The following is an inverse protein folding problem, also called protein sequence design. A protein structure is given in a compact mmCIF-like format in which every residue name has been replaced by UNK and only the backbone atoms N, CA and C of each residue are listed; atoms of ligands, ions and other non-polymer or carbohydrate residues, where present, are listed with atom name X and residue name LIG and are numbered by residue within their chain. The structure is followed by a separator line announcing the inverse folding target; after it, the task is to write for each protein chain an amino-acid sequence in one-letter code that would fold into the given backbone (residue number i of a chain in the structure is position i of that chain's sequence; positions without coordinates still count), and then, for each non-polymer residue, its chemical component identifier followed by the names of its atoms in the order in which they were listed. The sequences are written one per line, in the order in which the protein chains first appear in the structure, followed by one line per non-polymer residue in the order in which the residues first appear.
data_IF_807660282426
#
_entry.id   IF_807660282426
#
_cell.length_a   1.000
_cell.length_b   1.000
_cell.length_c   1.000
_cell.angle_alpha   90.00
_cell.angle_beta   90.00
_cell.angle_gamma   90.00
#
_symmetry.space_group_name_H-M   'P 1'
#
loop_
_entity.id
_entity.type
_entity.pdbx_description
1 polymer ?
#
# COMPACT_ATOMS: atom_id res chain seq x y z
N UNK A 1 2.30 16.66 38.96
CA UNK A 1 1.54 17.10 38.38
C UNK A 1 -0.31 16.91 38.61
N UNK A 2 -1.04 17.95 38.83
CA UNK A 2 -2.67 18.01 39.37
C UNK A 2 -3.25 17.00 38.47
N UNK A 3 -4.05 16.08 38.79
CA UNK A 3 -4.91 15.43 38.17
C UNK A 3 -6.01 16.35 37.86
N UNK A 4 -6.60 17.35 36.43
CA UNK A 4 -7.91 17.70 36.50
C UNK A 4 -8.80 17.15 35.88
N UNK A 5 -10.12 17.24 36.38
CA UNK A 5 -11.10 16.56 35.62
C UNK A 5 -11.78 16.98 34.52
N UNK A 6 -12.51 16.42 32.96
CA UNK A 6 -13.22 16.75 32.30
C UNK A 6 -14.98 17.35 32.52
N UNK A 7 -14.77 18.63 32.14
CA UNK A 7 -16.01 19.05 32.23
C UNK A 7 -17.39 18.58 31.76
N UNK A 8 -16.86 18.10 30.84
CA UNK A 8 -18.25 17.25 30.58
C UNK A 8 -18.80 15.78 30.98
N UNK A 9 -17.63 15.26 30.83
CA UNK A 9 -18.01 13.70 31.68
C UNK A 9 -17.20 13.47 33.07
N UNK A 10 -16.24 14.36 33.36
CA UNK A 10 -15.90 14.24 34.92
C UNK A 10 -15.03 13.17 34.96
N UNK A 11 -14.02 12.73 33.86
CA UNK A 11 -13.49 11.67 34.20
C UNK A 11 -12.04 12.48 34.42
N UNK A 12 -11.18 11.63 35.04
CA UNK A 12 -9.58 12.41 35.55
C UNK A 12 -8.73 12.32 34.52
N UNK A 13 -8.03 13.26 33.96
CA UNK A 13 -7.20 12.76 32.69
C UNK A 13 -6.15 13.83 33.25
N UNK A 14 -4.75 13.45 32.85
CA UNK A 14 -3.35 13.83 32.53
C UNK A 14 -3.30 14.97 31.82
N UNK A 15 -4.37 15.26 31.14
CA UNK A 15 -4.06 16.39 29.69
C UNK A 15 -5.57 16.60 29.43
N UNK A 16 -6.01 17.67 29.50
CA UNK A 16 -6.90 18.57 29.29
C UNK A 16 -6.90 19.69 28.08
N UNK A 17 -7.82 19.78 27.29
CA UNK A 17 -7.83 20.31 26.25
C UNK A 17 -8.93 21.66 26.24
N UNK A 18 -8.45 23.01 26.30
CA UNK A 18 -9.34 24.35 26.28
C UNK A 18 -9.96 24.08 25.13
N UNK A 19 -11.34 24.30 25.22
CA UNK A 19 -12.42 24.64 23.75
C UNK A 19 -12.62 26.04 23.85
N UNK A 20 -12.25 26.78 22.51
CA UNK A 20 -11.67 28.22 22.18
C UNK A 20 -13.16 28.54 22.10
N UNK A 21 -14.07 28.14 22.22
CA UNK A 21 -15.35 28.69 21.70
C UNK A 21 -15.95 29.03 22.73
N UNK A 22 -15.99 27.70 24.05
CA UNK A 22 -17.07 28.29 25.15
C UNK A 22 -15.99 28.20 26.65
N UNK A 23 -14.64 27.93 26.27
CA UNK A 23 -13.87 28.30 27.63
C UNK A 23 -13.25 27.24 28.60
N UNK A 24 -14.12 26.21 28.54
CA UNK A 24 -13.86 25.18 29.27
C UNK A 24 -12.98 23.84 28.85
N UNK A 25 -12.41 22.95 29.81
CA UNK A 25 -11.50 21.92 29.42
C UNK A 25 -11.69 20.23 29.35
N UNK A 26 -11.54 19.86 28.38
CA UNK A 26 -12.27 18.57 28.58
C UNK A 26 -11.53 17.16 27.90
N UNK A 27 -11.32 16.47 28.22
CA UNK A 27 -10.78 15.17 27.85
C UNK A 27 -10.55 15.00 26.35
N UNK A 28 -9.72 13.91 25.93
CA UNK A 28 -8.98 13.14 24.73
C UNK A 28 -10.70 13.06 23.63
N UNK A 29 -11.43 12.61 24.24
CA UNK A 29 -12.66 12.18 23.65
C UNK A 29 -13.96 13.14 23.69
N UNK A 30 -13.77 14.02 24.20
CA UNK A 30 -14.69 16.01 24.42
C UNK A 30 -14.35 16.40 23.85
N UNK A 31 -13.04 16.83 23.58
CA UNK A 31 -12.13 18.13 23.07
C UNK A 31 -12.89 18.82 21.58
N UNK A 32 -13.59 18.30 21.04
CA UNK A 32 -14.32 19.02 19.92
C UNK A 32 -15.66 19.09 19.95
N UNK A 33 -16.11 20.34 19.93
CA UNK A 33 -17.38 20.94 19.92
C UNK A 33 -18.63 20.08 19.78
N UNK A 34 -18.63 19.16 18.79
CA UNK A 34 -19.42 17.98 18.49
C UNK A 34 -19.90 16.95 19.66
N UNK A 35 -18.65 17.07 20.70
CA UNK A 35 -18.21 15.81 21.39
C UNK A 35 -19.02 16.12 23.24
N UNK A 36 -19.00 17.75 23.50
CA UNK A 36 -19.53 18.23 24.67
C UNK A 36 -20.33 19.70 24.37
N UNK A 37 -21.20 19.14 23.64
CA UNK A 37 -22.13 20.39 23.96
C UNK A 37 -22.29 21.54 24.04
N UNK A 38 -21.13 21.95 23.11
CA UNK A 38 -20.32 23.23 23.17
C UNK A 38 -21.31 24.39 23.14
N UNK A 39 -21.57 25.56 23.89
CA UNK A 39 -22.15 26.55 23.98
C UNK A 39 -21.39 27.75 23.17
N UNK A 40 -20.56 27.54 22.83
CA UNK A 40 -19.73 28.72 21.83
C UNK A 40 -20.08 28.91 20.51
N UNK A 41 -20.00 30.14 19.76
CA UNK A 41 -20.24 30.05 18.47
C UNK A 41 -19.62 28.86 17.55
N UNK A 42 -20.20 28.00 17.07
CA UNK A 42 -19.53 26.61 16.09
C UNK A 42 -19.42 27.74 14.67
N UNK A 43 -18.94 27.74 14.50
CA UNK A 43 -18.72 28.13 12.11
C UNK A 43 -19.28 27.02 11.74
N UNK A 44 -20.19 27.41 10.61
CA UNK A 44 -20.55 26.65 9.81
C UNK A 44 -20.07 25.70 8.68
N UNK A 45 -20.71 24.55 8.88
CA UNK A 45 -19.96 23.98 7.54
C UNK A 45 -20.18 24.28 6.40
N UNK A 46 -20.51 25.66 6.07
CA UNK A 46 -20.38 26.28 4.67
C UNK A 46 -19.03 27.45 4.74
N UNK A 47 -18.20 27.22 5.70
CA UNK A 47 -17.37 28.72 6.19
C UNK A 47 -16.03 27.94 6.26
N UNK A 48 -16.26 26.38 5.48
CA UNK A 48 -14.77 26.24 4.91
C UNK A 48 -13.79 26.51 3.42
N UNK A 49 -13.58 27.44 3.47
CA UNK A 49 -13.18 28.41 2.52
C UNK A 49 -11.54 27.17 2.42
N UNK A 50 -11.48 26.34 1.18
CA UNK A 50 -10.14 25.67 1.11
C UNK A 50 -9.30 26.87 0.59
N UNK A 51 -7.80 26.79 1.91
CA UNK A 51 -6.60 27.86 1.50
C UNK A 51 -7.16 29.12 1.61
N UNK A 52 -7.10 29.57 2.58
CA UNK A 52 -6.88 31.26 2.78
C UNK A 52 -5.34 31.18 3.90
N UNK A 53 -4.90 31.97 3.08
CA UNK A 53 -3.51 32.39 3.57
C UNK A 53 -3.55 33.88 4.63
N UNK A 54 -4.02 33.30 5.95
CA UNK A 54 -3.48 34.39 6.97
C UNK A 54 -2.22 34.13 7.54
N UNK A 55 -1.04 34.95 7.52
CA UNK A 55 0.27 35.05 8.49
C UNK A 55 0.28 35.44 9.34
N UNK A 56 -0.08 34.81 10.81
CA UNK A 56 -0.06 35.11 11.92
C UNK A 56 0.42 34.03 12.84
N UNK A 57 0.97 34.23 13.48
CA UNK A 57 2.10 33.12 14.72
C UNK A 57 2.06 31.51 14.38
N UNK A 58 3.21 31.26 13.98
CA UNK A 58 4.16 30.20 14.29
C UNK A 58 4.14 29.46 15.70
N UNK A 59 3.17 28.88 15.77
CA UNK A 59 2.37 27.57 16.69
C UNK A 59 4.35 27.05 16.92
N UNK A 60 4.52 26.95 17.57
CA UNK A 60 5.69 26.33 17.82
C UNK A 60 5.31 24.67 18.00
N UNK A 61 5.56 23.69 17.22
CA UNK A 61 5.28 22.64 16.87
C UNK A 61 6.31 21.75 17.71
N UNK A 62 5.82 20.96 18.58
CA UNK A 62 6.69 20.38 19.67
C UNK A 62 7.32 19.32 18.75
N UNK A 63 8.42 19.33 18.93
CA UNK A 63 9.46 18.27 18.05
C UNK A 63 9.13 16.80 18.16
N UNK A 64 8.50 16.32 19.08
CA UNK A 64 7.92 14.61 19.13
C UNK A 64 6.70 14.72 18.24
N UNK A 65 6.35 15.03 17.78
CA UNK A 65 5.11 14.74 16.47
C UNK A 65 5.51 14.32 15.05
N UNK A 66 6.77 14.82 14.68
CA UNK A 66 7.37 15.03 13.57
C UNK A 66 7.82 13.55 12.81
N UNK A 67 7.80 12.94 14.26
CA UNK A 67 8.61 10.89 13.66
C UNK A 67 7.92 10.69 12.81
N UNK A 68 7.49 9.94 11.91
CA UNK A 68 7.48 8.71 11.16
C UNK A 68 8.09 7.85 11.45
N UNK A 69 8.06 6.75 12.59
CA UNK A 69 9.36 6.13 13.16
C UNK A 69 9.48 4.71 11.40
N UNK A 70 8.85 4.50 10.86
CA UNK A 70 8.59 3.55 9.46
C UNK A 70 8.05 3.52 8.83
N UNK A 71 8.44 3.75 7.43
CA UNK A 71 7.37 4.32 6.34
C UNK A 71 6.81 2.75 5.89
N UNK A 72 5.62 2.57 6.13
CA UNK A 72 4.83 1.49 5.67
C UNK A 72 4.42 0.87 7.61
N UNK A 73 4.94 1.13 8.52
CA UNK A 73 4.25 1.22 9.89
C UNK A 73 3.38 1.93 9.95
N UNK A 74 2.03 1.89 10.27
CA UNK A 74 1.31 2.61 10.68
C UNK A 74 0.78 2.54 12.70
N UNK A 75 1.89 3.62 13.36
CA UNK A 75 1.27 3.96 14.53
C UNK A 75 0.01 4.38 14.62
N UNK A 76 -1.03 3.29 15.72
CA UNK A 76 -2.31 3.86 15.72
C UNK A 76 -2.46 5.19 17.03
N UNK A 77 -1.15 4.94 17.58
CA UNK A 77 -0.81 6.26 18.50
C UNK A 77 -1.21 7.56 17.79
N UNK A 78 -1.91 8.91 18.06
CA UNK A 78 -2.33 10.01 17.37
C UNK A 78 -0.60 10.89 17.57
N UNK A 79 -0.55 10.72 16.49
CA UNK A 79 0.19 12.04 16.11
C UNK A 79 0.43 12.83 15.78
N UNK A 80 0.35 14.38 16.52
CA UNK A 80 -0.11 15.83 16.14
C UNK A 80 0.37 15.79 14.04
N UNK A 81 -0.93 16.38 13.47
CA UNK A 81 -1.64 16.15 12.37
C UNK A 81 -2.24 17.35 11.80
N UNK A 82 -1.87 18.56 12.15
CA UNK A 82 -1.40 19.81 11.65
C UNK A 82 -0.43 20.55 11.18
N UNK A 83 -0.35 20.12 9.84
CA UNK A 83 0.80 20.61 8.70
C UNK A 83 0.19 21.92 8.08
N UNK A 84 1.10 22.72 7.89
CA UNK A 84 0.23 23.90 7.08
C UNK A 84 1.01 23.33 5.84
N UNK A 85 0.59 23.23 4.71
CA UNK A 85 1.07 22.94 3.02
C UNK A 85 0.94 21.75 2.92
N UNK A 86 1.80 20.91 2.03
CA UNK A 86 2.40 20.20 1.72
C UNK A 86 3.29 19.19 2.43
N UNK A 87 2.87 18.33 3.60
CA UNK A 87 3.76 17.62 4.08
C UNK A 87 4.62 16.93 3.12
N UNK A 88 4.79 16.49 2.54
CA UNK A 88 6.07 15.88 1.30
C UNK A 88 7.30 17.05 1.04
N UNK A 89 6.50 18.31 1.18
CA UNK A 89 7.21 19.55 0.51
C UNK A 89 8.80 19.55 1.68
N UNK A 90 9.73 19.81 0.90
CA UNK A 90 10.86 19.85 1.74
C UNK A 90 11.39 20.82 2.41
N UNK A 91 10.11 22.20 2.49
CA UNK A 91 10.05 23.90 3.17
C UNK A 91 8.85 22.85 4.53
N UNK A 92 8.37 22.07 4.50
CA UNK A 92 7.55 21.54 5.85
C UNK A 92 8.04 21.29 6.90
N UNK A 93 9.27 20.86 7.28
CA UNK A 93 10.15 20.56 8.13
C UNK A 93 9.52 19.00 8.96
N UNK A 94 8.82 18.54 8.16
CA UNK A 94 8.34 16.71 8.36
C UNK A 94 9.25 15.95 7.91
N UNK A 95 9.87 14.77 8.83
CA UNK A 95 11.31 14.00 8.50
C UNK A 95 10.33 12.34 8.25
N UNK A 96 10.41 12.41 7.27
CA UNK A 96 9.98 10.55 6.72
C UNK A 96 10.96 10.04 6.88
N UNK A 97 11.34 9.28 8.23
CA UNK A 97 12.36 7.77 8.37
C UNK A 97 12.24 6.80 6.95
N UNK A 98 13.13 6.87 6.86
CA UNK A 98 13.41 5.69 6.33
C UNK A 98 12.88 6.06 4.26
N UNK A 99 12.83 7.26 3.94
CA UNK A 99 12.86 7.41 2.51
C UNK A 99 13.96 7.71 1.84
N UNK A 100 13.99 7.06 1.08
CA UNK A 100 15.47 7.12 0.08
C UNK A 100 14.62 8.59 -1.03
N UNK A 101 16.11 9.12 -1.22
CA UNK A 101 16.05 10.37 -2.08
C UNK A 101 14.93 11.38 -1.81
N UNK A 102 14.50 11.84 -0.67
CA UNK A 102 13.54 12.66 0.04
C UNK A 102 13.21 14.13 -0.64
N UNK A 103 14.14 14.68 -1.68
CA UNK A 103 13.68 15.70 -1.89
C UNK A 103 13.31 15.49 -3.43
N UNK A 104 12.91 14.02 -3.78
CA UNK A 104 12.44 13.80 -5.62
C UNK A 104 11.16 13.70 -5.23
N UNK A 105 10.28 14.41 -6.83
CA UNK A 105 8.97 14.16 -6.48
C UNK A 105 8.55 13.37 -6.56
N UNK A 106 7.08 12.84 -6.60
CA UNK A 106 6.47 12.04 -6.87
C UNK A 106 6.73 11.26 -7.94
N UNK A 107 6.49 11.59 -9.59
CA UNK A 107 6.54 10.73 -10.77
C UNK A 107 8.34 10.58 -10.53
N UNK A 108 9.53 10.74 -9.98
CA UNK A 108 10.10 10.35 -10.64
C UNK A 108 11.00 9.15 -9.39
N UNK A 109 10.29 9.02 -8.12
CA UNK A 109 9.90 7.73 -7.51
C UNK A 109 9.01 6.88 -7.90
N UNK A 110 8.03 6.67 -9.13
CA UNK A 110 6.97 5.77 -9.52
C UNK A 110 8.24 6.09 -10.75
N UNK A 111 9.07 6.24 -11.71
CA UNK A 111 9.52 6.16 -12.43
C UNK A 111 10.64 5.01 -12.11
N UNK A 112 11.78 5.60 -11.05
CA UNK A 112 12.46 4.36 -10.75
C UNK A 112 12.06 2.83 -10.05
N UNK A 113 11.10 3.27 -9.69
CA UNK A 113 10.12 1.86 -8.83
C UNK A 113 9.70 1.13 -9.97
N UNK A 114 9.18 1.78 -11.20
CA UNK A 114 9.27 1.02 -12.37
C UNK A 114 10.39 -0.14 -12.97
N UNK A 115 11.07 1.07 -13.24
CA UNK A 115 12.09 0.64 -14.14
C UNK A 115 12.81 -0.73 -13.45
N UNK A 116 13.00 -0.16 -11.96
CA UNK A 116 13.28 -1.36 -11.23
C UNK A 116 12.66 -3.16 -11.31
N UNK A 117 11.04 -2.80 -10.69
CA UNK A 117 10.00 -3.51 -11.27
C UNK A 117 10.08 -4.38 -12.42
N UNK A 118 10.07 -3.25 -13.63
CA UNK A 118 10.27 -4.14 -14.62
C UNK A 118 11.62 -5.07 -15.31
N UNK A 119 12.74 -4.87 -14.96
CA UNK A 119 13.87 -5.19 -15.06
C UNK A 119 13.74 -6.70 -14.45
N UNK A 120 13.56 -6.89 -12.97
CA UNK A 120 13.31 -7.89 -12.05
C UNK A 120 12.31 -8.88 -12.99
N UNK A 121 11.42 -7.95 -13.13
CA UNK A 121 10.10 -9.16 -13.71
C UNK A 121 10.60 -9.60 -15.61
N UNK A 122 11.21 -8.86 -16.29
CA UNK A 122 11.84 -9.24 -17.29
C UNK A 122 12.70 -10.49 -16.91
N UNK A 123 13.86 -10.67 -16.21
CA UNK A 123 14.75 -11.59 -15.49
C UNK A 123 13.86 -12.65 -14.85
N UNK A 124 12.86 -12.50 -14.01
CA UNK A 124 11.82 -13.54 -14.08
C UNK A 124 11.19 -14.37 -14.60
N UNK A 125 10.99 -13.47 -15.70
CA UNK A 125 9.82 -14.02 -16.88
C UNK A 125 10.91 -15.00 -17.73
N UNK A 126 12.14 -14.44 -17.88
CA UNK A 126 13.04 -15.62 -18.79
C UNK A 126 13.57 -16.32 -18.16
N UNK A 127 13.73 -16.34 -16.83
CA UNK A 127 13.96 -17.75 -16.04
C UNK A 127 12.70 -18.78 -16.09
N UNK A 128 11.60 -18.20 -15.91
CA UNK A 128 10.37 -19.08 -16.05
C UNK A 128 10.00 -19.79 -17.72
N UNK A 129 10.39 -18.93 -18.71
CA UNK A 129 10.18 -18.84 -20.02
C UNK A 129 11.31 -19.79 -20.47
N UNK A 130 12.45 -19.91 -19.51
CA UNK A 130 13.60 -21.05 -20.10
C UNK A 130 13.03 -22.45 -19.46
N UNK A 131 12.65 -22.40 -18.74
CA UNK A 131 12.07 -23.95 -18.46
C UNK A 131 10.54 -24.55 -18.85
N UNK A 132 9.64 -23.54 -19.36
CA UNK A 132 8.69 -24.12 -20.27
C UNK A 132 8.91 -24.75 -21.68
N UNK A 133 9.07 -25.73 -21.75
CA UNK A 133 8.49 -26.54 -23.08
C UNK A 133 7.80 -26.81 -23.65
N UNK A 134 7.49 -25.43 -24.44
CA UNK A 134 5.85 -25.48 -25.24
C UNK A 134 6.64 -24.92 -26.86
N UNK A 135 6.54 -26.24 -27.65
CA UNK A 135 6.51 -26.27 -28.92
C UNK A 135 5.92 -25.27 -29.83
N UNK A 136 5.01 -24.79 -29.19
CA UNK A 136 4.33 -24.10 -29.77
C UNK A 136 4.45 -22.68 -30.32
N UNK A 137 5.24 -22.31 -29.73
CA UNK A 137 5.76 -20.97 -29.42
C UNK A 137 6.36 -20.44 -30.58
N UNK A 138 6.05 -19.23 -31.01
CA UNK A 138 7.23 -18.66 -32.46
C UNK A 138 8.78 -17.86 -31.87
N UNK A 139 9.75 -17.95 -32.65
CA UNK A 139 10.63 -16.82 -32.01
C UNK A 139 10.12 -15.54 -31.21
N UNK A 140 9.44 -15.27 -32.02
CA UNK A 140 8.67 -13.83 -32.02
C UNK A 140 7.96 -13.82 -30.39
N UNK A 141 7.57 -14.62 -30.28
CA UNK A 141 6.71 -14.68 -28.94
C UNK A 141 7.70 -14.90 -27.84
N UNK A 142 8.71 -15.89 -28.24
CA UNK A 142 9.70 -16.31 -27.33
C UNK A 142 10.42 -14.58 -26.95
N UNK A 143 10.77 -14.00 -27.78
CA UNK A 143 11.25 -12.46 -27.55
C UNK A 143 10.17 -11.94 -26.68
N UNK A 144 9.02 -11.69 -26.93
CA UNK A 144 8.11 -11.11 -26.10
C UNK A 144 7.33 -11.05 -25.46
N UNK A 145 7.15 -12.08 -25.11
CA UNK A 145 6.47 -13.19 -23.50
C UNK A 145 7.40 -12.52 -22.33
N UNK A 146 8.39 -11.84 -22.26
CA UNK A 146 9.08 -11.59 -20.80
C UNK A 146 8.82 -10.09 -20.51
N UNK A 147 8.60 -9.50 -21.86
CA UNK A 147 8.17 -7.99 -21.44
C UNK A 147 6.81 -7.65 -21.31
N UNK A 148 5.92 -8.73 -22.01
CA UNK A 148 4.29 -8.49 -21.44
C UNK A 148 4.38 -9.28 -19.92
N UNK A 149 4.91 -10.06 -19.57
CA UNK A 149 4.74 -10.82 -18.47
C UNK A 149 5.20 -9.79 -17.25
N UNK A 150 6.65 -9.26 -17.61
CA UNK A 150 7.36 -8.09 -16.91
C UNK A 150 6.21 -7.17 -16.60
N UNK A 151 5.54 -6.50 -17.86
CA UNK A 151 4.49 -5.28 -17.81
C UNK A 151 3.31 -5.96 -16.89
N UNK A 152 2.54 -6.89 -17.07
CA UNK A 152 1.55 -7.13 -16.16
C UNK A 152 2.03 -7.42 -14.67
N UNK A 153 3.07 -7.74 -14.33
CA UNK A 153 3.92 -8.04 -12.87
C UNK A 153 4.24 -6.40 -12.38
N UNK A 154 4.52 -5.42 -13.24
CA UNK A 154 4.85 -4.33 -12.62
C UNK A 154 3.65 -3.33 -12.44
N UNK A 155 2.47 -3.77 -13.25
CA UNK A 155 1.18 -3.29 -13.28
C UNK A 155 0.36 -3.27 -12.34
N UNK A 156 0.49 -4.82 -11.81
CA UNK A 156 -0.17 -5.90 -10.86
C UNK A 156 0.34 -4.78 -9.22
N UNK A 157 2.05 -4.72 -8.90
CA UNK A 157 2.32 -3.72 -8.25
C UNK A 157 1.82 -2.28 -7.91
N UNK A 158 2.33 -1.76 -9.61
CA UNK A 158 1.43 -0.45 -9.19
C UNK A 158 0.16 -0.02 -8.85
N UNK A 159 -0.82 -0.71 -9.38
CA UNK A 159 -1.81 -0.94 -8.90
C UNK A 159 -2.60 -1.59 -7.32
N UNK A 160 -1.26 -2.09 -6.90
CA UNK A 160 -1.61 -2.19 -5.64
C UNK A 160 -0.91 -0.98 -4.07
N UNK A 161 -0.08 -0.33 -4.56
CA UNK A 161 0.31 1.07 -4.71
C UNK A 161 -0.06 1.57 -4.18
N UNK A 162 -0.63 2.25 -5.85
CA UNK A 162 -2.01 3.09 -6.06
C UNK A 162 -3.20 2.95 -5.41
N UNK A 163 -3.65 1.42 -4.94
CA UNK A 163 -4.81 1.61 -4.28
C UNK A 163 -5.05 1.87 -2.78
N UNK A 164 -3.69 1.82 -2.52
CA UNK A 164 -3.44 2.49 -1.00
C UNK A 164 -3.64 3.85 -1.09
N UNK A 165 -2.97 4.49 -1.73
CA UNK A 165 -2.84 5.99 -2.44
C UNK A 165 -3.97 6.75 -2.82
N UNK A 166 -5.16 6.04 -3.40
CA UNK A 166 -6.23 6.37 -3.74
C UNK A 166 -7.42 6.44 -2.41
N UNK A 167 -7.07 4.84 -1.45
CA UNK A 167 -7.85 5.19 -0.16
C UNK A 167 -7.68 6.07 0.96
N UNK A 168 -6.10 6.44 0.89
CA UNK A 168 -5.50 7.69 1.76
C UNK A 168 -6.27 9.18 1.55
N UNK A 169 -6.19 9.47 -0.19
CA UNK A 169 -6.57 10.54 -0.44
C UNK A 169 -8.26 10.90 -0.85
N UNK A 170 -8.90 9.41 -0.78
CA UNK A 170 -10.66 9.54 -0.32
C UNK A 170 -10.76 9.45 1.16
N UNK A 171 -9.66 9.82 1.91
CA UNK A 171 -9.92 9.77 3.61
C UNK A 171 -9.31 12.00 3.52
N UNK A 172 -8.81 12.45 2.37
CA UNK A 172 -8.56 13.92 2.48
C UNK A 172 -6.87 14.14 2.76
N UNK A 173 -6.22 12.67 3.29
CA UNK A 173 -4.96 12.46 3.51
C UNK A 173 -3.88 12.34 2.48
N UNK A 174 -2.99 13.46 3.08
CA UNK A 174 -1.63 13.49 1.99
C UNK A 174 -0.80 11.87 1.73
N UNK A 175 -1.08 11.77 0.27
CA UNK A 175 -0.41 9.71 0.24
C UNK A 175 0.14 9.95 -1.29
N UNK A 176 1.61 9.73 -0.94
CA UNK A 176 2.57 9.55 -2.13
C UNK A 176 3.46 8.52 -2.06
N UNK A 177 3.62 8.23 -2.99
CA UNK A 177 4.48 6.70 -3.18
C UNK A 177 5.93 7.58 -3.11
N UNK A 178 6.51 6.74 -2.35
CA UNK A 178 8.16 6.56 -2.08
C UNK A 178 9.18 6.04 -2.33
N UNK A 179 10.32 5.76 -2.68
CA UNK A 179 11.03 4.84 -2.68
C UNK A 179 11.90 5.06 -0.98
N UNK A 180 11.86 3.69 -0.50
CA UNK A 180 12.50 3.53 1.04
C UNK A 180 13.85 2.65 0.83
N UNK A 181 14.54 3.01 1.57
CA UNK A 181 15.91 2.86 1.70
C UNK A 181 16.36 1.30 2.38
N UNK A 182 15.57 0.89 3.38
CA UNK A 182 15.51 -0.91 3.39
C UNK A 182 14.58 -1.57 2.56
N UNK A 183 13.73 -1.05 1.94
CA UNK A 183 13.15 -1.53 0.50
C UNK A 183 13.93 -1.89 -0.94
N UNK A 184 14.57 -0.90 -1.10
CA UNK A 184 16.00 -1.56 -1.78
C UNK A 184 16.98 -1.55 -1.74
N UNK A 185 17.71 -1.52 -0.37
CA UNK A 185 18.12 -2.87 0.06
C UNK A 185 17.72 -4.54 0.08
N UNK A 186 16.64 -4.69 0.46
CA UNK A 186 16.18 -6.04 0.29
C UNK A 186 16.08 -6.13 -1.18
N UNK A 187 15.30 -5.43 -2.33
CA UNK A 187 15.51 -5.43 -3.36
C UNK A 187 17.05 -5.94 -4.12
N UNK A 188 17.82 -5.12 -3.53
CA UNK A 188 19.27 -5.55 -4.03
C UNK A 188 20.05 -6.93 -3.61
N UNK A 189 19.39 -6.85 -2.44
CA UNK A 189 19.91 -8.66 -2.28
C UNK A 189 18.79 -9.80 -2.58
N UNK A 190 17.85 -9.23 -3.13
CA UNK A 190 16.99 -10.30 -3.60
C UNK A 190 17.49 -10.59 -5.30
N UNK A 191 17.38 -9.53 -6.08
CA UNK A 191 18.19 -9.39 -6.98
C UNK A 191 19.57 -10.32 -7.31
N UNK A 192 20.11 -9.48 -6.62
CA UNK A 192 21.97 -10.18 -5.90
C UNK A 192 21.54 -11.47 -5.79
N UNK A 193 20.84 -12.17 -4.73
CA UNK A 193 20.68 -13.65 -4.42
C UNK A 193 20.21 -14.24 -6.18
N UNK A 194 19.20 -13.57 -6.67
CA UNK A 194 18.91 -14.36 -7.18
C UNK A 194 19.93 -14.48 -8.93
N UNK A 195 20.23 -13.82 -9.02
CA UNK A 195 21.31 -13.83 -9.80
C UNK A 195 22.75 -14.61 -9.80
N UNK A 196 23.05 -14.40 -8.52
CA UNK A 196 24.52 -15.64 -7.84
C UNK A 196 23.51 -17.29 -7.57
N UNK A 197 22.41 -17.45 -7.32
CA UNK A 197 22.01 -18.79 -7.67
C UNK A 197 21.19 -19.36 -8.68
N UNK A 198 21.56 -18.59 -9.68
CA UNK A 198 20.97 -19.06 -11.17
C UNK A 198 19.26 -18.77 -11.27
N UNK A 199 18.87 -18.35 -10.30
CA UNK A 199 17.19 -17.80 -10.11
C UNK A 199 16.61 -18.73 -9.26
N UNK A 200 17.61 -19.50 -8.59
CA UNK A 200 16.70 -20.46 -7.39
C UNK A 200 16.22 -19.52 -6.39
N UNK A 201 17.08 -18.19 -5.85
CA UNK A 201 16.56 -17.36 -4.80
C UNK A 201 15.85 -16.45 -5.09
N UNK A 202 15.05 -16.59 -4.15
CA UNK A 202 13.55 -15.34 -4.76
C UNK A 202 13.75 -13.97 -5.18
N UNK A 203 13.21 -13.49 -5.91
CA UNK A 203 14.12 -11.52 -6.22
C UNK A 203 13.10 -10.83 -5.50
N UNK A 204 12.91 -10.95 -3.94
CA UNK A 204 12.57 -9.94 -3.11
C UNK A 204 12.33 -8.38 -3.89
N UNK A 205 11.27 -8.26 -4.01
CA UNK A 205 10.89 -7.16 -4.62
C UNK A 205 9.96 -6.03 -4.32
N UNK A 206 10.34 -5.00 -2.97
CA UNK A 206 9.95 -4.21 -2.18
C UNK A 206 10.64 -2.66 -2.48
N UNK A 207 10.93 -1.79 -3.58
CA UNK A 207 11.78 -1.11 -3.46
C UNK A 207 10.96 0.32 -3.04
N UNK A 208 9.54 0.66 -3.12
CA UNK A 208 9.30 1.78 -1.96
C UNK A 208 7.67 1.28 -1.59
N UNK A 209 7.05 2.11 -1.53
CA UNK A 209 5.69 1.89 -0.44
C UNK A 209 4.82 3.04 -0.41
N UNK A 210 3.56 3.37 -0.74
CA UNK A 210 2.66 4.41 -0.12
C UNK A 210 2.77 5.06 1.24
N UNK A 211 3.64 6.15 1.34
CA UNK A 211 3.28 6.59 2.53
C UNK A 211 1.97 7.66 2.18
N UNK A 212 1.31 7.22 4.02
CA UNK A 212 -0.02 8.30 4.09
C UNK A 212 0.63 8.97 5.38
N UNK A 213 -0.08 10.18 5.54
CA UNK A 213 0.49 10.88 6.57
C UNK A 213 -1.01 11.13 7.22
N UNK A 214 -0.78 11.31 8.94
CA UNK A 214 -2.57 11.49 9.40
C UNK A 214 -3.18 10.29 9.56
N UNK A 215 -3.10 9.43 9.11
CA UNK A 215 -3.77 8.37 9.68
C UNK A 215 -4.01 7.67 10.41
N UNK A 216 -4.60 8.26 11.24
CA UNK A 216 -4.41 8.05 12.69
C UNK A 216 -5.85 7.01 14.00
N UNK A 217 -6.60 6.88 12.71
CA UNK A 217 -8.07 6.70 12.09
C UNK A 217 -7.79 5.23 12.12
N UNK A 218 -7.96 4.28 13.16
CA UNK A 218 -7.50 2.78 12.92
C UNK A 218 -8.10 2.12 11.60
N UNK A 219 -9.79 2.54 11.58
CA UNK A 219 -10.31 2.03 10.47
C UNK A 219 -9.91 2.44 9.24
N UNK A 220 -9.96 3.74 9.11
CA UNK A 220 -9.32 4.20 7.91
C UNK A 220 -7.56 3.26 7.68
N UNK A 221 -6.94 3.22 8.24
CA UNK A 221 -5.72 2.50 8.26
C UNK A 221 -5.91 1.29 7.40
N UNK A 222 -6.69 0.56 8.33
CA UNK A 222 -6.88 -0.88 8.01
C UNK A 222 -7.59 -1.19 6.53
N UNK A 223 -8.67 -0.55 6.08
CA UNK A 223 -9.11 0.02 4.98
C UNK A 223 -8.20 0.49 3.77
N UNK A 224 -7.10 1.55 4.40
CA UNK A 224 -6.23 1.73 3.20
C UNK A 224 -4.78 0.63 2.99
N UNK A 225 -4.88 -0.19 4.28
CA UNK A 225 -3.75 -1.29 3.79
C UNK A 225 -4.20 -2.60 3.34
N UNK A 226 -5.62 -3.07 3.35
CA UNK A 226 -6.26 -4.24 2.58
C UNK A 226 -6.79 -3.93 1.15
N UNK A 227 -6.77 -2.06 0.85
CA UNK A 227 -7.30 -2.30 -0.52
C UNK A 227 -6.14 -2.51 -1.34
N UNK A 228 -4.28 -2.82 -1.27
CA UNK A 228 -3.37 -3.25 -1.89
C UNK A 228 -3.52 -4.63 -2.28
N UNK A 229 -4.02 -5.48 -1.73
CA UNK A 229 -3.82 -6.56 -1.49
C UNK A 229 -5.15 -7.12 -2.36
N UNK A 230 -6.41 -6.55 -1.75
CA UNK A 230 -7.90 -6.22 -2.15
C UNK A 230 -7.32 -6.18 -4.09
N UNK A 231 -6.83 -5.14 -4.08
CA UNK A 231 -6.74 -5.06 -5.75
C UNK A 231 -6.04 -5.84 -6.60
N UNK A 232 -4.75 -6.83 -6.02
CA UNK A 232 -4.29 -7.55 -6.88
C UNK A 232 -5.53 -8.94 -6.94
N UNK A 233 -5.79 -9.07 -5.73
CA UNK A 233 -7.17 -9.95 -5.90
C UNK A 233 -8.51 -10.13 -7.28
N UNK A 234 -8.22 -8.66 -7.02
CA UNK A 234 -9.55 -8.38 -7.65
C UNK A 234 -8.80 -8.60 -9.10
N UNK A 235 -7.83 -7.64 -9.82
CA UNK A 235 -6.84 -8.02 -10.95
C UNK A 235 -6.81 -9.73 -11.43
N UNK A 236 -6.69 -10.42 -10.47
CA UNK A 236 -6.43 -12.12 -10.81
C UNK A 236 -7.93 -12.73 -11.00
N UNK A 237 -8.98 -12.28 -10.33
CA UNK A 237 -10.34 -12.71 -10.42
C UNK A 237 -10.94 -12.52 -11.87
N UNK A 238 -10.56 -11.37 -12.61
CA UNK A 238 -10.45 -10.49 -14.04
C UNK A 238 -9.74 -11.46 -15.07
N UNK A 239 -8.24 -11.77 -14.55
CA UNK A 239 -7.71 -12.11 -15.47
C UNK A 239 -8.14 -13.74 -15.83
N UNK A 240 -8.13 -14.54 -14.37
CA UNK A 240 -7.88 -15.89 -14.75
C UNK A 240 -9.50 -16.17 -15.43
N UNK A 241 -10.66 -16.27 -15.61
CA UNK A 241 -11.90 -15.89 -16.10
C UNK A 241 -11.67 -15.87 -17.71
N UNK A 242 -10.62 -14.53 -18.43
CA UNK A 242 -10.32 -14.49 -19.67
C UNK A 242 -9.35 -15.66 -20.04
N UNK A 243 -9.03 -16.81 -19.57
CA UNK A 243 -7.74 -17.55 -20.43
C UNK A 243 -8.87 -18.56 -20.73
N UNK A 244 -10.46 -18.76 -20.31
CA UNK A 244 -11.12 -19.84 -20.81
C UNK A 244 -11.80 -19.33 -22.68
N UNK A 245 -11.73 -17.88 -22.37
CA UNK A 245 -12.52 -17.09 -23.86
C UNK A 245 -11.02 -17.30 -24.69
N UNK A 246 -9.72 -17.49 -24.61
CA UNK A 246 -8.59 -17.66 -25.60
C UNK A 246 -9.07 -18.93 -26.25
N UNK A 247 -8.99 -18.72 -27.70
CA UNK A 247 -9.05 -20.36 -28.43
C UNK A 247 -8.11 -21.16 -28.32
N UNK A 248 -8.46 -22.54 -28.39
CA UNK A 248 -7.54 -23.66 -29.02
C UNK A 248 -6.33 -23.37 -29.81
N UNK A 249 -5.18 -23.75 -29.50
CA UNK A 249 -3.78 -23.09 -30.90
C UNK A 249 -3.27 -21.68 -30.23
N UNK A 250 -3.74 -21.20 -29.23
CA UNK A 250 -3.29 -19.55 -28.95
C UNK A 250 -2.93 -19.62 -27.19
N UNK A 251 -2.16 -21.40 -27.26
CA UNK A 251 -1.44 -21.26 -25.29
C UNK A 251 -0.39 -20.03 -25.21
N UNK A 252 0.03 -20.02 -25.50
CA UNK A 252 1.25 -18.86 -25.51
C UNK A 252 0.38 -17.49 -25.05
N UNK A 253 -0.88 -16.80 -24.75
CA UNK A 253 -1.78 -15.83 -24.71
C UNK A 253 -2.19 -16.81 -23.20
N UNK A 254 -2.63 -17.74 -23.16
CA UNK A 254 -2.97 -18.93 -21.73
C UNK A 254 -2.33 -18.70 -20.83
N UNK A 255 -0.94 -18.87 -21.28
CA UNK A 255 -0.03 -19.17 -20.93
C UNK A 255 0.47 -17.61 -19.96
N UNK A 256 0.64 -16.66 -20.59
CA UNK A 256 0.73 -15.30 -20.31
C UNK A 256 -0.02 -14.76 -18.98
N UNK A 257 -1.49 -14.83 -19.63
CA UNK A 257 -2.29 -15.16 -18.73
C UNK A 257 -2.74 -15.65 -17.13
N UNK A 258 -2.25 -16.67 -17.47
CA UNK A 258 -2.04 -17.41 -16.02
C UNK A 258 -1.50 -17.59 -15.05
N UNK A 259 0.41 -16.68 -16.34
CA UNK A 259 0.82 -16.23 -15.03
C UNK A 259 0.68 -14.94 -14.66
N UNK A 260 0.13 -14.10 -15.61
CA UNK A 260 -0.02 -12.45 -14.98
C UNK A 260 -1.13 -13.02 -14.06
N UNK A 261 -2.35 -13.69 -13.74
CA UNK A 261 -3.22 -13.85 -12.77
C UNK A 261 -2.25 -14.36 -10.99
N UNK A 262 -1.40 -15.61 -11.58
CA UNK A 262 -0.56 -16.17 -10.85
C UNK A 262 0.28 -14.79 -10.32
N UNK A 263 0.99 -14.50 -10.42
CA UNK A 263 1.38 -13.26 -9.94
C UNK A 263 0.76 -12.06 -9.25
N UNK A 264 0.03 -11.69 -10.06
CA UNK A 264 -1.16 -10.92 -8.94
C UNK A 264 -1.48 -11.38 -7.42
N UNK A 265 -2.40 -12.82 -7.29
CA UNK A 265 -2.40 -13.34 -6.36
C UNK A 265 -1.60 -13.84 -5.56
N UNK A 266 -0.20 -14.28 -5.96
CA UNK A 266 0.80 -14.40 -5.32
C UNK A 266 1.34 -13.14 -4.43
N UNK A 267 1.11 -12.41 -5.48
CA UNK A 267 2.01 -10.41 -4.79
C UNK A 267 0.51 -10.46 -3.56
N UNK A 268 -0.79 -10.32 -3.68
CA UNK A 268 -1.82 -10.48 -2.53
C UNK A 268 -1.60 -11.27 -1.54
N UNK A 269 -1.38 -12.87 -1.48
CA UNK A 269 -0.66 -13.79 -0.59
C UNK A 269 0.75 -13.06 0.53
N UNK A 270 1.37 -12.44 -0.34
CA UNK A 270 2.69 -12.37 0.19
C UNK A 270 2.49 -11.12 1.11
N UNK A 271 1.99 -10.09 0.69
CA UNK A 271 1.49 -8.94 1.44
C UNK A 271 0.09 -9.21 2.65
N UNK A 272 -0.30 -9.99 2.69
CA UNK A 272 -1.14 -10.50 3.59
C UNK A 272 -0.40 -11.33 4.54
N UNK A 273 0.72 -11.49 4.26
CA UNK A 273 1.29 -12.78 5.56
C UNK A 273 1.88 -11.76 6.72
N UNK A 274 1.76 -11.95 7.94
CA UNK A 274 1.40 -11.33 9.20
C UNK A 274 2.64 -10.92 9.78
N UNK A 275 3.66 -10.42 8.93
CA UNK A 275 4.69 -9.80 9.22
C UNK A 275 5.91 -8.61 8.90
N UNK A 276 6.28 -8.04 9.71
CA UNK A 276 7.40 -6.62 9.16
C UNK A 276 6.16 -5.99 8.81
N UNK A 277 6.43 -4.87 7.53
CA UNK A 277 6.14 -3.70 7.02
C UNK A 277 5.34 -4.18 6.12
N UNK A 278 4.87 -6.07 5.65
CA UNK A 278 3.77 -6.43 4.98
C UNK A 278 2.15 -5.86 5.80
N UNK A 279 1.24 -5.79 4.57
CA UNK A 279 -0.07 -5.05 4.91
C UNK A 279 -0.38 -6.07 5.80
N UNK A 280 -0.27 -7.08 5.49
CA UNK A 280 -1.32 -8.30 6.60
C UNK A 280 -0.86 -8.07 7.61
N UNK A 281 0.31 -7.91 8.13
CA UNK A 281 0.62 -7.23 9.85
C UNK A 281 -0.60 -6.50 10.24
N UNK A 282 -0.73 -5.16 9.45
CA UNK A 282 -1.82 -4.30 9.91
C UNK A 282 -2.61 -4.50 10.14
N UNK A 283 -3.33 -5.11 8.78
CA UNK A 283 -4.96 -6.04 8.60
C UNK A 283 -5.01 -6.94 9.64
N UNK A 284 -4.33 -7.42 9.93
CA UNK A 284 -4.66 -8.81 11.03
C UNK A 284 -4.70 -7.73 12.61
N UNK A 285 -3.89 -6.65 12.92
CA UNK A 285 -4.23 -6.20 13.74
C UNK A 285 -5.27 -5.21 14.12
N UNK A 286 -5.93 -4.65 13.27
CA UNK A 286 -7.40 -4.32 12.73
C UNK A 286 -8.48 -4.74 12.25
N UNK A 287 -8.78 -6.15 11.71
CA UNK A 287 -9.62 -7.03 11.80
C UNK A 287 -9.20 -8.13 11.40
N UNK A 288 -9.11 -9.04 12.47
CA UNK A 288 -8.68 -10.91 11.93
C UNK A 288 -10.01 -11.41 11.13
N UNK A 289 -11.29 -10.74 11.00
CA UNK A 289 -12.42 -11.32 10.20
C UNK A 289 -12.18 -10.85 8.27
N UNK A 290 -11.57 -9.87 8.52
CA UNK A 290 -10.87 -9.24 7.14
C UNK A 290 -9.98 -10.25 5.93
N UNK A 291 -9.26 -10.20 7.72
CA UNK A 291 -7.68 -11.11 7.04
C UNK A 291 -7.87 -11.97 6.75
N UNK A 292 -8.41 -13.11 7.36
CA UNK A 292 -8.75 -14.42 7.23
C UNK A 292 -9.66 -14.83 5.77
N UNK A 293 -10.89 -13.81 5.91
CA UNK A 293 -11.54 -13.75 4.47
C UNK A 293 -10.59 -13.45 3.17
N UNK A 294 -9.99 -12.71 2.92
CA UNK A 294 -8.99 -12.03 2.35
C UNK A 294 -8.04 -13.59 2.28
N UNK A 295 -7.59 -13.56 2.92
CA UNK A 295 -6.25 -14.30 2.77
C UNK A 295 -6.76 -15.70 2.36
N UNK A 296 -7.88 -16.25 2.58
CA UNK A 296 -8.50 -18.15 2.24
C UNK A 296 -8.71 -18.00 0.61
N UNK A 297 -9.64 -16.33 0.34
CA UNK A 297 -9.57 -16.34 -1.05
C UNK A 297 -8.74 -16.28 -2.11
N UNK A 298 -7.37 -15.18 -1.63
CA UNK A 298 -6.45 -15.47 -2.12
C UNK A 298 -5.34 -17.08 -2.29
N UNK A 299 -5.93 -17.43 -1.55
CA UNK A 299 -5.19 -18.70 -1.20
C UNK A 299 -5.44 -20.11 -1.93
N UNK A 300 -7.24 -20.23 -2.30
CA UNK A 300 -8.14 -20.52 -2.62
C UNK A 300 -7.69 -20.70 -4.44
N UNK A 301 -7.66 -18.91 -4.79
CA UNK A 301 -7.34 -18.86 -5.71
C UNK A 301 -6.05 -19.44 -6.36
N UNK A 302 -4.81 -19.14 -5.25
CA UNK A 302 -3.34 -19.51 -5.71
C UNK A 302 -3.05 -20.99 -5.77
N UNK A 303 -4.04 -21.96 -5.28
CA UNK A 303 -4.35 -23.61 -5.24
C UNK A 303 -4.63 -23.62 -6.60
N UNK A 304 -5.98 -22.68 -6.80
CA UNK A 304 -6.31 -22.93 -8.39
C UNK A 304 -5.24 -22.91 -9.27
N UNK A 305 -4.77 -21.56 -9.68
CA UNK A 305 -3.87 -21.17 -10.74
C UNK A 305 -2.54 -22.50 -10.58
N UNK A 306 -1.97 -22.83 -9.66
CA UNK A 306 -1.14 -23.91 -8.97
C UNK A 306 -1.61 -25.61 -10.16
N UNK A 307 -2.71 -25.49 -10.11
CA UNK A 307 -3.39 -26.58 -10.32
C UNK A 307 -3.69 -26.55 -12.03
N UNK A 308 -3.88 -25.81 -12.02
CA UNK A 308 -3.86 -25.62 -14.01
C UNK A 308 -2.57 -25.84 -14.40
N UNK A 309 -1.64 -24.90 -13.68
CA UNK A 309 0.16 -25.16 -13.99
C UNK A 309 0.39 -26.69 -14.49
N UNK A 310 0.60 -27.41 -13.47
CA UNK A 310 0.43 -28.93 -13.40
C UNK A 310 -0.70 -29.99 -14.37
N UNK A 311 -2.01 -29.53 -14.67
CA UNK A 311 -2.34 -30.46 -15.80
C UNK A 311 -2.66 -30.13 -16.68
N UNK A 312 -1.58 -29.83 -17.51
CA UNK A 312 -1.67 -29.56 -18.68
C UNK A 312 -2.76 -30.07 -19.58
N UNK A 313 -3.33 -31.37 -19.46
CA UNK A 313 -4.77 -31.65 -19.75
C UNK A 313 -5.54 -30.83 -19.79
N UNK A 314 -5.90 -29.95 -18.35
CA UNK A 314 -6.73 -29.44 -18.24
C UNK A 314 -6.79 -28.09 -18.41
N UNK A 315 -5.48 -27.89 -18.56
CA UNK A 315 -5.25 -25.98 -19.67
C UNK A 315 -5.44 -26.03 -20.97
N UNK A 316 -4.86 -27.45 -21.65
CA UNK A 316 -5.12 -27.79 -23.30
C UNK A 316 -5.95 -28.19 -23.68
N UNK A 317 -7.31 -28.83 -23.05
CA UNK A 317 -7.81 -29.16 -23.42
C UNK A 317 -9.71 -28.81 -23.07
N UNK A 318 -9.30 -28.07 -22.62
CA UNK A 318 -10.86 -27.11 -22.20
C UNK A 318 -10.64 -26.26 -23.49
N UNK A 319 -11.74 -27.74 -24.06
CA UNK A 319 -12.84 -27.54 -25.06
C UNK A 319 -13.24 -29.13 -25.71
#
# INVERSE_FOLDING_TARGET
MGKNTCDFCGETSYMLFPCKNCGQSYCAIHRLPENHDCTGSIPSPRDYTPFGSTPGNAATYSQAALEQDSPGEYSWEPNITEFDGDPFDPSSGVVIKGVMLPKLKEPFHIAIAFAIMFFIGILTAMSIFSQLVLPSFTSVERAIFPYLLASISTGGFLTHEFSHRQVGRHYGLPARFRLLTFGMLLTAIGVGGYLMSSGTFPPFALPGAVVVIGLDNRDHAGKCKIAGPLSNFIISCIIFPVIFLIPPGNDEYRVLLLYGAYINTFLGVFNMLPVGLLDGANIFKWNKKYYFLLMAGLVAFLVTEFVFFYNTSLFLTIY
#
